data_IF_354884450126
#
_entry.id   IF_354884450126
#
_cell.length_a   1.000
_cell.length_b   1.000
_cell.length_c   1.000
_cell.angle_alpha   90.00
_cell.angle_beta   90.00
_cell.angle_gamma   90.00
#
_symmetry.space_group_name_H-M   'P 1'
#
loop_
_entity.id
_entity.type
_entity.pdbx_description
1 polymer ?
#
# COMPACT_ATOMS: atom_id res chain seq x y z
N UNK A 1 -6.07 -32.49 -19.32
CA UNK A 1 -4.96 -33.11 -17.75
C UNK A 1 -4.11 -31.44 -17.71
N UNK A 2 -3.95 -30.57 -18.79
CA UNK A 2 -3.19 -29.52 -18.95
C UNK A 2 -3.56 -28.55 -17.44
N UNK A 3 -4.81 -28.46 -17.18
CA UNK A 3 -5.40 -27.42 -16.62
C UNK A 3 -5.17 -28.13 -15.28
N UNK A 4 -5.50 -29.51 -14.92
CA UNK A 4 -5.04 -29.49 -13.62
C UNK A 4 -3.42 -29.42 -12.77
N UNK A 5 -2.80 -29.57 -13.70
CA UNK A 5 -0.83 -29.45 -13.71
C UNK A 5 -1.12 -27.74 -13.04
N UNK A 6 -1.70 -26.78 -14.04
CA UNK A 6 -1.63 -25.38 -13.87
C UNK A 6 -2.36 -25.13 -12.91
N UNK A 7 -3.32 -25.53 -11.96
CA UNK A 7 -3.84 -25.72 -10.98
C UNK A 7 -2.98 -25.91 -9.99
N UNK A 8 -2.55 -26.90 -10.06
CA UNK A 8 -1.52 -27.71 -8.85
C UNK A 8 -0.38 -26.89 -8.31
N UNK A 9 0.35 -26.38 -9.50
CA UNK A 9 1.81 -25.65 -10.00
C UNK A 9 1.38 -24.16 -9.01
N UNK A 10 0.28 -23.50 -9.61
CA UNK A 10 -0.26 -22.00 -9.14
C UNK A 10 -0.63 -22.39 -7.44
N UNK A 11 -1.71 -23.90 -6.87
CA UNK A 11 -1.56 -23.87 -5.59
C UNK A 11 -0.51 -24.25 -4.36
N UNK A 12 0.41 -24.75 -5.57
CA UNK A 12 1.66 -25.44 -4.95
C UNK A 12 2.88 -25.11 -4.72
N UNK A 13 2.77 -23.52 -5.29
CA UNK A 13 4.24 -22.70 -5.68
C UNK A 13 4.37 -21.69 -5.23
N UNK A 14 2.87 -21.17 -5.13
CA UNK A 14 2.38 -19.87 -4.94
C UNK A 14 3.56 -18.52 -6.00
N UNK A 15 4.23 -19.10 -7.00
CA UNK A 15 5.19 -18.05 -7.36
C UNK A 15 4.41 -16.93 -7.90
N UNK A 16 4.80 -15.92 -7.85
CA UNK A 16 4.11 -14.61 -8.71
C UNK A 16 4.17 -14.26 -10.12
N UNK A 17 4.56 -14.86 -10.75
CA UNK A 17 4.85 -15.21 -12.70
C UNK A 17 4.65 -16.69 -13.05
N UNK A 18 3.62 -16.77 -14.11
CA UNK A 18 3.10 -17.97 -14.99
C UNK A 18 4.29 -18.33 -15.78
N UNK A 19 5.46 -17.39 -16.13
CA UNK A 19 5.94 -17.64 -17.39
C UNK A 19 7.12 -18.97 -17.17
N UNK A 20 7.35 -19.45 -15.93
CA UNK A 20 8.04 -20.33 -15.94
C UNK A 20 6.98 -21.65 -16.20
N UNK A 21 5.76 -21.76 -16.85
CA UNK A 21 5.44 -22.65 -17.37
C UNK A 21 5.54 -22.43 -18.84
N UNK A 22 5.76 -23.61 -19.80
CA UNK A 22 6.04 -23.99 -20.93
C UNK A 22 4.88 -23.75 -21.81
N UNK A 23 3.95 -24.08 -21.06
CA UNK A 23 2.55 -22.96 -21.88
C UNK A 23 1.90 -22.02 -21.26
N UNK A 24 2.46 -21.08 -21.21
CA UNK A 24 2.25 -19.83 -20.77
C UNK A 24 1.58 -18.42 -21.30
N UNK A 25 1.40 -18.86 -23.00
CA UNK A 25 0.62 -18.63 -23.87
C UNK A 25 -0.74 -18.55 -24.03
N UNK A 26 -1.01 -19.61 -23.29
CA UNK A 26 -2.51 -20.57 -23.20
C UNK A 26 -3.22 -19.42 -22.62
N UNK A 27 -4.11 -18.76 -23.32
CA UNK A 27 -5.07 -17.71 -22.69
C UNK A 27 -5.99 -18.14 -21.55
N UNK A 28 -6.54 -19.90 -21.52
CA UNK A 28 -7.11 -20.23 -20.30
C UNK A 28 -6.13 -20.28 -19.65
N UNK A 29 -4.70 -20.34 -19.74
CA UNK A 29 -4.40 -20.81 -18.40
C UNK A 29 -4.06 -19.33 -17.72
N UNK A 30 -3.31 -18.27 -18.65
CA UNK A 30 -3.61 -16.74 -18.05
C UNK A 30 -4.83 -16.49 -17.36
N UNK A 31 -5.77 -16.52 -18.24
CA UNK A 31 -7.54 -16.80 -17.00
C UNK A 31 -7.51 -17.32 -15.96
N UNK A 32 -7.26 -18.60 -15.88
CA UNK A 32 -7.32 -18.97 -14.32
C UNK A 32 -6.30 -18.70 -13.73
N UNK A 33 -4.91 -18.78 -14.10
CA UNK A 33 -3.83 -18.08 -12.84
C UNK A 33 -4.00 -16.53 -12.88
N UNK A 34 -4.55 -15.86 -13.62
CA UNK A 34 -5.17 -14.32 -13.06
C UNK A 34 -6.24 -14.19 -12.06
N UNK A 35 -7.47 -15.34 -12.25
CA UNK A 35 -8.20 -15.14 -10.80
C UNK A 35 -8.17 -15.48 -9.90
N UNK A 36 -6.97 -16.61 -10.09
CA UNK A 36 -6.18 -17.20 -8.66
C UNK A 36 -5.21 -16.57 -8.14
N UNK A 37 -4.60 -15.51 -8.44
CA UNK A 37 -3.55 -14.52 -7.98
C UNK A 37 -4.62 -13.41 -7.30
N UNK A 38 -5.62 -13.11 -8.38
CA UNK A 38 -6.16 -11.93 -7.82
C UNK A 38 -7.00 -12.72 -6.12
N UNK A 39 -7.47 -13.51 -5.93
CA UNK A 39 -8.36 -14.16 -5.04
C UNK A 39 -7.12 -14.49 -3.72
N UNK A 40 -5.91 -14.85 -4.21
CA UNK A 40 -5.21 -14.73 -3.10
C UNK A 40 -4.45 -13.89 -2.61
N UNK A 41 -4.26 -12.77 -3.61
CA UNK A 41 -3.38 -11.55 -3.07
C UNK A 41 -4.67 -10.90 -2.57
N UNK A 42 -6.04 -10.85 -2.47
CA UNK A 42 -7.07 -10.21 -2.29
C UNK A 42 -7.18 -10.79 -0.25
N UNK A 43 -7.32 -11.92 -0.19
CA UNK A 43 -7.49 -12.35 1.00
C UNK A 43 -6.03 -12.57 1.73
N UNK A 44 -5.10 -12.19 1.28
CA UNK A 44 -4.01 -12.43 1.90
C UNK A 44 -3.29 -10.88 2.49
N UNK A 45 -3.30 -10.11 1.19
CA UNK A 45 -3.15 -8.64 2.07
C UNK A 45 -4.17 -7.87 2.59
N UNK A 46 -5.48 -8.56 2.95
CA UNK A 46 -6.47 -7.93 3.60
C UNK A 46 -6.42 -8.04 5.08
N UNK A 47 -6.37 -9.54 5.55
CA UNK A 47 -5.77 -9.95 6.96
C UNK A 47 -4.55 -9.40 7.36
N UNK A 48 -3.66 -10.03 6.61
CA UNK A 48 -2.31 -8.86 7.46
C UNK A 48 -2.71 -7.24 6.91
N UNK A 49 -2.94 -6.81 6.24
CA UNK A 49 -3.01 -5.18 6.46
C UNK A 49 -3.88 -5.03 7.77
N UNK A 50 -5.11 -5.83 7.95
CA UNK A 50 -5.79 -5.37 8.88
C UNK A 50 -5.04 -6.12 10.38
N UNK A 51 -4.91 -6.63 10.63
CA UNK A 51 -3.82 -7.53 12.00
C UNK A 51 -2.97 -6.07 12.23
N UNK A 52 -2.28 -5.65 11.26
CA UNK A 52 -0.72 -4.74 11.19
C UNK A 52 -1.29 -3.14 11.88
N UNK A 53 -2.53 -2.92 10.69
CA UNK A 53 -3.41 -1.79 11.53
C UNK A 53 -3.85 -1.81 12.94
N UNK A 54 -4.68 -3.26 13.64
CA UNK A 54 -5.25 -3.12 14.90
C UNK A 54 -3.65 -3.24 15.76
N UNK A 55 -2.78 -3.68 15.46
CA UNK A 55 -1.54 -3.79 16.26
C UNK A 55 -1.33 -2.61 16.59
N UNK A 56 -1.00 -1.42 15.31
CA UNK A 56 -0.54 -0.29 15.91
C UNK A 56 -1.72 0.56 16.71
N UNK A 57 -2.96 0.23 16.21
CA UNK A 57 -3.92 0.77 17.68
C UNK A 57 -3.64 0.85 18.14
N UNK A 58 -3.89 -0.65 18.59
CA UNK A 58 -3.58 -1.21 20.05
C UNK A 58 -1.87 -0.61 20.65
N UNK A 59 -0.82 -0.39 20.34
CA UNK A 59 0.42 -0.23 20.88
C UNK A 59 -0.19 1.86 20.81
N UNK A 60 -0.67 2.60 20.02
CA UNK A 60 -1.09 3.88 20.25
C UNK A 60 -1.99 3.84 21.29
N UNK A 61 -2.84 3.17 21.53
CA UNK A 61 -3.69 3.27 22.74
C UNK A 61 -2.85 3.15 24.34
N UNK A 62 -2.42 1.96 24.25
CA UNK A 62 -1.25 1.27 25.16
C UNK A 62 -0.58 2.59 25.72
N UNK A 63 -0.10 3.61 25.05
CA UNK A 63 0.87 4.34 25.29
C UNK A 63 0.45 5.30 25.43
N UNK A 64 -0.64 6.12 25.46
CA UNK A 64 -1.64 7.29 26.18
C UNK A 64 -1.74 6.73 27.29
N UNK A 65 -2.50 5.57 27.42
CA UNK A 65 -2.60 4.91 28.61
C UNK A 65 -1.46 5.27 29.96
N UNK A 66 -0.54 4.78 29.06
CA UNK A 66 0.73 4.67 29.87
C UNK A 66 1.36 5.95 30.32
N UNK A 67 0.91 7.31 29.77
CA UNK A 67 1.18 8.26 30.04
C UNK A 67 0.23 9.05 30.98
N UNK A 68 -0.78 8.74 30.95
CA UNK A 68 -2.08 8.67 32.00
C UNK A 68 -1.48 8.27 33.46
N UNK A 69 -1.04 7.37 32.89
CA UNK A 69 -0.87 6.54 34.57
C UNK A 69 0.51 7.58 35.09
N UNK A 70 1.63 7.69 34.41
CA UNK A 70 2.76 8.28 34.96
C UNK A 70 2.51 9.88 35.18
N UNK A 71 1.54 10.46 34.47
CA UNK A 71 1.10 11.73 35.19
C UNK A 71 0.37 11.18 35.97
N UNK A 72 -0.61 10.85 36.45
CA UNK A 72 -1.58 10.44 37.32
C UNK A 72 -0.53 10.52 38.89
N UNK A 73 0.73 9.57 38.83
CA UNK A 73 1.33 9.25 40.02
C UNK A 73 2.05 10.93 40.80
N UNK A 74 2.50 11.53 39.44
CA UNK A 74 2.63 13.21 39.85
C UNK A 74 1.96 13.90 40.86
N UNK A 75 0.70 14.07 40.50
CA UNK A 75 -0.52 14.63 40.93
C UNK A 75 -0.43 15.98 41.00
N UNK A 76 0.41 16.52 40.22
CA UNK A 76 0.76 18.21 40.11
C UNK A 76 -0.70 18.50 39.34
N UNK A 77 -0.62 20.29 39.05
CA UNK A 77 -1.39 20.32 38.17
C UNK A 77 -0.87 20.76 37.07
N UNK A 78 -0.39 20.72 36.20
CA UNK A 78 0.43 20.74 35.14
C UNK A 78 0.17 19.33 34.58
N UNK A 79 0.49 17.56 35.62
CA UNK A 79 0.40 16.72 35.49
C UNK A 79 -1.33 16.71 35.19
N UNK A 80 -1.94 17.51 35.70
CA UNK A 80 -3.56 17.14 35.52
C UNK A 80 -4.09 17.72 34.07
N UNK A 81 -3.77 18.51 33.37
CA UNK A 81 -3.54 19.10 31.94
C UNK A 81 -2.91 18.14 31.18
N UNK A 82 -1.54 17.94 31.31
CA UNK A 82 -1.70 16.54 30.74
C UNK A 82 -2.23 15.13 30.28
N UNK A 83 -3.11 15.03 31.37
CA UNK A 83 -3.98 13.21 31.13
C UNK A 83 -4.99 14.06 30.43
N UNK A 84 -5.15 15.27 30.90
CA UNK A 84 -6.46 15.44 29.95
C UNK A 84 -6.17 15.94 28.47
N UNK A 85 -5.04 16.21 28.05
CA UNK A 85 -4.99 16.22 26.73
C UNK A 85 -4.46 14.89 26.20
N UNK A 86 -3.79 13.98 26.75
CA UNK A 86 -3.62 12.49 26.10
C UNK A 86 -4.69 11.73 26.32
N UNK A 87 -6.18 11.98 27.19
CA UNK A 87 -7.48 11.73 27.09
C UNK A 87 -8.01 11.83 25.67
N UNK A 88 -7.72 13.04 25.19
CA UNK A 88 -8.30 13.96 24.68
C UNK A 88 -7.56 13.48 23.14
N UNK A 89 -6.27 13.68 22.73
CA UNK A 89 -5.89 13.03 21.70
C UNK A 89 -6.18 11.45 21.84
N UNK A 90 -5.97 10.44 22.82
CA UNK A 90 -6.60 8.91 22.77
C UNK A 90 -8.26 9.48 22.10
N UNK A 91 -9.33 10.19 22.46
CA UNK A 91 -10.33 10.31 21.73
C UNK A 91 -10.16 10.44 20.65
N UNK A 92 -9.28 11.20 20.43
CA UNK A 92 -9.53 11.64 18.51
C UNK A 92 -8.81 10.38 17.78
N UNK A 93 -7.75 9.77 18.55
CA UNK A 93 -7.32 8.73 17.53
C UNK A 93 -8.40 7.26 17.67
N UNK A 94 -9.06 7.26 18.13
CA UNK A 94 -9.86 6.07 18.44
C UNK A 94 -11.31 6.30 17.20
N UNK A 95 -11.92 7.57 17.20
CA UNK A 95 -12.61 8.58 16.47
C UNK A 95 -12.18 8.02 14.51
N UNK A 96 -10.82 8.56 14.53
CA UNK A 96 -10.05 8.96 13.62
C UNK A 96 -10.06 7.44 13.13
N UNK A 97 -9.56 6.19 13.69
CA UNK A 97 -9.18 4.76 13.37
C UNK A 97 -10.51 4.29 13.29
N UNK A 98 -11.77 4.40 13.99
CA UNK A 98 -13.14 4.02 13.89
C UNK A 98 -13.51 4.45 12.29
N UNK A 99 -13.29 5.54 11.97
CA UNK A 99 -14.13 5.76 10.54
C UNK A 99 -12.96 5.39 9.34
N UNK A 100 -11.78 4.74 9.57
CA UNK A 100 -10.77 4.22 8.82
C UNK A 100 -11.51 2.96 8.66
N UNK A 101 -11.25 2.41 9.58
CA UNK A 101 -11.91 0.63 9.58
C UNK A 101 -13.71 0.38 9.57
N UNK A 102 -14.56 0.72 9.51
CA UNK A 102 -15.33 1.06 9.59
C UNK A 102 -16.30 1.55 9.18
N UNK A 103 -15.51 2.34 7.97
CA UNK A 103 -16.51 3.35 7.24
C UNK A 103 -18.13 2.84 6.87
N UNK A 104 -18.88 3.91 6.73
CA UNK A 104 -20.91 3.64 7.41
C UNK A 104 -20.86 2.60 5.75
N UNK A 105 -21.70 1.69 6.13
CA UNK A 105 -21.91 0.19 5.73
C UNK A 105 -22.46 1.16 3.85
N UNK A 106 -22.02 0.40 3.10
CA UNK A 106 -22.35 0.25 1.94
C UNK A 106 -21.06 -0.57 0.55
N UNK A 107 -21.02 -1.52 0.63
CA UNK A 107 -20.78 -2.40 -0.15
C UNK A 107 -21.04 -2.37 -1.53
N UNK A 108 -20.62 -0.88 -2.00
CA UNK A 108 -20.67 -0.19 -3.45
C UNK A 108 -19.69 -1.21 -3.53
N UNK A 109 -19.57 -2.43 -5.02
CA UNK A 109 -18.86 -2.56 -5.75
C UNK A 109 -18.62 -1.59 -6.58
N UNK A 110 -17.49 -0.62 -5.90
CA UNK A 110 -16.35 0.39 -6.83
C UNK A 110 -16.30 0.21 -7.54
N UNK A 111 -16.64 -0.27 -8.71
CA UNK A 111 -16.08 0.05 -10.04
C UNK A 111 -14.60 0.39 -9.72
N UNK A 112 -13.50 -0.16 -10.70
CA UNK A 112 -12.18 0.27 -10.27
C UNK A 112 -12.17 1.88 -9.80
N UNK A 113 -11.66 2.61 -9.30
CA UNK A 113 -11.63 4.35 -9.90
C UNK A 113 -10.67 3.57 -10.30
N UNK A 114 -10.50 4.10 -11.60
CA UNK A 114 -9.39 4.58 -12.46
C UNK A 114 -8.33 5.57 -11.60
N UNK A 115 -7.62 4.68 -10.94
CA UNK A 115 -6.63 5.77 -10.41
C UNK A 115 -5.83 6.05 -11.77
N UNK A 116 -6.09 8.00 -12.14
CA UNK A 116 -5.73 8.73 -12.92
C UNK A 116 -4.18 8.41 -12.22
N UNK A 117 -3.48 7.87 -13.23
CA UNK A 117 -2.13 7.62 -13.25
C UNK A 117 -1.55 9.32 -12.91
N UNK A 118 -0.49 9.43 -11.58
CA UNK A 118 -0.18 10.66 -11.90
C UNK A 118 0.60 11.10 -13.03
N UNK A 119 0.31 11.78 -13.29
CA UNK A 119 1.22 12.94 -15.06
C UNK A 119 2.57 12.13 -14.61
N UNK A 120 3.64 12.14 -13.89
CA UNK A 120 5.04 11.88 -13.54
C UNK A 120 5.01 10.36 -13.75
N UNK A 121 3.47 8.67 -13.49
CA UNK A 121 4.01 8.30 -13.64
C UNK A 121 3.59 7.67 -14.96
N UNK A 122 2.95 8.14 -15.44
CA UNK A 122 2.49 8.24 -17.08
C UNK A 122 3.33 8.43 -17.74
N UNK A 123 4.19 9.61 -17.38
CA UNK A 123 5.80 9.47 -18.51
C UNK A 123 6.78 8.96 -17.48
N UNK A 124 7.25 8.38 -16.94
CA UNK A 124 8.29 7.65 -16.29
C UNK A 124 7.94 5.92 -16.97
N UNK A 125 6.25 5.57 -17.28
CA UNK A 125 6.46 4.40 -18.08
C UNK A 125 6.45 4.82 -19.88
N UNK A 126 5.99 6.21 -19.96
CA UNK A 126 6.27 6.11 -21.45
C UNK A 126 7.73 5.96 -21.67
N UNK A 127 8.66 6.71 -20.30
CA UNK A 127 10.11 6.72 -20.87
C UNK A 127 10.46 5.54 -20.80
N UNK A 128 9.92 4.29 -20.05
CA UNK A 128 10.39 3.04 -20.07
C UNK A 128 10.05 2.17 -21.12
N UNK A 129 9.12 2.00 -21.51
CA UNK A 129 8.72 1.96 -23.08
C UNK A 129 9.40 2.18 -24.21
N UNK A 130 9.84 3.47 -24.01
CA UNK A 130 11.22 4.07 -25.11
C UNK A 130 12.04 3.86 -24.96
N UNK A 131 12.60 3.32 -23.97
CA UNK A 131 14.00 2.85 -23.47
C UNK A 131 13.95 1.70 -23.43
N UNK A 132 13.86 0.49 -24.42
CA UNK A 132 13.73 -0.62 -23.89
C UNK A 132 15.36 -1.29 -23.22
N UNK A 133 15.31 -1.82 -21.88
CA UNK A 133 16.60 -2.05 -21.34
C UNK A 133 16.26 -1.58 -19.67
N UNK A 134 17.40 -1.31 -19.22
CA UNK A 134 17.74 -1.07 -18.06
C UNK A 134 16.95 0.62 -17.67
N UNK A 135 16.54 1.00 -16.96
CA UNK A 135 15.84 2.09 -16.80
C UNK A 135 17.14 3.48 -16.21
N UNK A 136 17.05 3.82 -17.00
CA UNK A 136 18.30 5.14 -17.05
C UNK A 136 17.58 6.26 -16.07
N UNK A 137 17.79 6.49 -14.84
CA UNK A 137 16.71 7.35 -13.79
C UNK A 137 17.09 8.85 -13.88
N UNK A 138 18.58 8.96 -14.28
CA UNK A 138 18.97 10.38 -14.11
C UNK A 138 18.64 11.03 -15.33
N UNK A 139 18.45 10.55 -16.98
CA UNK A 139 17.85 11.07 -17.89
C UNK A 139 16.32 11.00 -18.25
N UNK A 140 15.74 10.30 -17.11
CA UNK A 140 14.37 10.44 -17.04
C UNK A 140 14.04 11.55 -16.08
N UNK A 141 14.57 11.96 -15.31
CA UNK A 141 14.34 12.67 -13.86
C UNK A 141 14.56 14.49 -14.58
N UNK A 142 15.68 14.35 -15.56
CA UNK A 142 16.20 15.93 -16.46
C UNK A 142 14.82 16.06 -17.33
N UNK A 143 14.58 14.98 -18.03
CA UNK A 143 13.47 15.35 -19.31
C UNK A 143 12.17 15.67 -18.35
N UNK A 144 11.58 15.11 -17.44
CA UNK A 144 10.35 15.34 -16.88
C UNK A 144 10.38 16.36 -16.19
N UNK A 145 11.52 17.25 -15.78
CA UNK A 145 11.56 18.99 -15.25
C UNK A 145 11.52 19.97 -16.48
N UNK A 146 12.03 18.98 -17.35
CA UNK A 146 12.24 20.28 -18.45
C UNK A 146 10.50 20.40 -19.22
N UNK A 147 9.91 19.03 -18.71
CA UNK A 147 8.11 19.14 -19.16
C UNK A 147 7.24 19.66 -17.85
N UNK A 148 8.20 19.89 -16.63
CA UNK A 148 7.44 21.22 -15.80
C UNK A 148 6.89 19.89 -14.92
N UNK A 149 7.38 18.39 -14.72
CA UNK A 149 6.91 16.79 -14.14
C UNK A 149 7.90 17.02 -13.04
N UNK A 150 7.54 16.35 -11.84
CA UNK A 150 8.20 16.00 -11.04
C UNK A 150 8.84 16.76 -9.91
N UNK A 151 8.03 18.05 -9.99
CA UNK A 151 8.10 18.72 -8.93
C UNK A 151 8.47 18.53 -7.60
N UNK A 152 7.49 17.84 -7.20
CA UNK A 152 7.63 17.10 -5.53
C UNK A 152 8.80 16.60 -5.11
N UNK A 153 10.07 16.03 -6.36
CA UNK A 153 10.69 15.42 -6.28
C UNK A 153 12.33 16.31 -6.45
N UNK A 154 13.12 15.75 -5.07
CA UNK A 154 14.30 17.31 -5.28
C UNK A 154 15.86 16.57 -6.02
N UNK A 155 15.39 15.07 -6.72
CA UNK A 155 16.33 14.27 -7.12
C UNK A 155 15.92 13.36 -7.74
N UNK A 156 16.77 12.75 -8.84
CA UNK A 156 16.21 11.47 -9.90
C UNK A 156 16.88 10.43 -8.64
N UNK A 157 17.33 10.14 -8.05
CA UNK A 157 17.10 9.20 -6.28
C UNK A 157 15.82 9.18 -5.82
N UNK A 158 15.40 10.44 -5.94
CA UNK A 158 13.91 10.38 -4.83
C UNK A 158 12.87 9.82 -5.81
N UNK A 159 12.68 10.38 -7.08
CA UNK A 159 11.81 10.04 -7.91
C UNK A 159 12.03 8.29 -8.02
N UNK A 160 13.42 7.85 -8.44
CA UNK A 160 13.21 6.05 -8.65
C UNK A 160 12.79 5.69 -7.20
N UNK A 161 12.99 6.12 -6.02
CA UNK A 161 12.72 5.60 -4.60
C UNK A 161 10.87 5.79 -4.48
N UNK A 162 10.56 6.62 -4.81
CA UNK A 162 8.71 6.97 -5.30
C UNK A 162 8.24 5.63 -6.04
N UNK A 163 8.83 5.46 -7.12
CA UNK A 163 8.80 4.62 -8.20
C UNK A 163 8.83 3.39 -7.89
N UNK A 164 9.32 3.17 -7.04
CA UNK A 164 9.35 1.27 -6.58
C UNK A 164 8.45 1.38 -4.98
N UNK A 165 8.62 2.39 -4.67
CA UNK A 165 7.14 2.31 -3.31
C UNK A 165 5.95 2.48 -3.35
N UNK A 166 5.70 2.44 -5.17
CA UNK A 166 3.99 2.80 -5.63
C UNK A 166 3.35 4.29 -4.79
N UNK A 167 4.36 5.34 -4.28
CA UNK A 167 4.26 6.04 -4.41
C UNK A 167 3.99 7.60 -5.02
N UNK A 168 4.51 7.34 -6.27
CA UNK A 168 4.33 8.41 -7.32
C UNK A 168 3.20 8.26 -8.16
#
# INVERSE_FOLDING_TARGET
>A
MPKMIALIHFLTQQEKHIVALDEYMDSTLQKIYRIAFQIFTCESNSKVIRDIEIESFCDAVASQFKKVIHNNALNDEISRKRIEKYAEDGVSFVENFKRRCIGEGESVCVTPIQTTESKDLIFVKEFMKQNQGKMKWSPCYDKGIEKGLFGRFASYSTLKMAFHRHTL
#
